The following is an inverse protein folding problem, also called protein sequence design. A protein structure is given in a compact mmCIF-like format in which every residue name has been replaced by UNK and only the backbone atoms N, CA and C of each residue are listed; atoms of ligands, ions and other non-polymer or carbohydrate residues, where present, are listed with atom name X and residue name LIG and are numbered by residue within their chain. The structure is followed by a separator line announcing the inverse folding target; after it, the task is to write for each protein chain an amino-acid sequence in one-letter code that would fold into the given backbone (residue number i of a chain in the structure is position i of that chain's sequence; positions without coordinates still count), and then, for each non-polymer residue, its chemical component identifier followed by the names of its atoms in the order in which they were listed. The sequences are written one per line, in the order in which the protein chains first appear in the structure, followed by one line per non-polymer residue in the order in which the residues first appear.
data_IF_697983351621
#
_entry.id   IF_697983351621
#
_cell.length_a   1.000
_cell.length_b   1.000
_cell.length_c   1.000
_cell.angle_alpha   90.00
_cell.angle_beta   90.00
_cell.angle_gamma   90.00
#
_symmetry.space_group_name_H-M   'P 1'
#
loop_
_entity.id
_entity.type
_entity.pdbx_description
1 polymer ?
#
# COMPACT_ATOMS: atom_id res chain seq x y z
N UNK A 1 27.03 -0.27 18.99
CA UNK A 1 25.77 0.31 17.79
C UNK A 1 26.42 -0.55 16.73
N UNK A 2 25.48 -1.77 16.47
CA UNK A 2 26.02 -2.98 15.44
C UNK A 2 26.05 -1.48 13.71
N UNK A 3 27.63 -1.53 13.50
CA UNK A 3 27.72 -0.82 12.38
C UNK A 3 27.26 -1.47 11.05
N UNK A 4 26.31 -1.20 10.13
CA UNK A 4 25.76 -1.63 9.47
C UNK A 4 26.79 -2.06 7.87
N UNK A 5 26.48 -3.44 7.82
CA UNK A 5 27.46 -3.85 6.13
C UNK A 5 27.86 -2.69 5.55
N UNK A 6 28.71 -2.45 4.90
CA UNK A 6 28.93 -1.38 3.77
C UNK A 6 28.15 -1.67 2.70
N UNK A 7 28.61 -0.96 1.52
CA UNK A 7 27.41 -1.36 0.31
C UNK A 7 28.45 -2.10 -0.45
N UNK A 8 29.54 -2.55 -0.36
CA UNK A 8 31.06 -2.81 -1.12
C UNK A 8 30.85 -4.25 -0.41
N UNK A 9 30.72 -4.85 0.92
CA UNK A 9 30.83 -6.04 1.54
C UNK A 9 29.63 -6.57 1.08
N UNK A 10 28.29 -6.28 0.75
CA UNK A 10 27.16 -6.45 -0.43
C UNK A 10 27.31 -7.29 -1.59
N UNK A 11 28.38 -6.53 -2.14
CA UNK A 11 28.69 -7.14 -3.54
C UNK A 11 29.68 -8.00 -3.23
N UNK A 12 30.09 -8.56 -2.47
CA UNK A 12 31.38 -10.04 -2.17
C UNK A 12 30.27 -10.96 -1.81
N UNK A 13 29.00 -10.98 -1.38
CA UNK A 13 28.56 -11.70 -0.94
C UNK A 13 28.45 -13.08 -2.09
N UNK A 14 29.18 -14.28 -1.81
CA UNK A 14 29.24 -15.49 -2.48
C UNK A 14 28.17 -16.30 -2.70
N UNK A 15 27.17 -16.44 -2.58
CA UNK A 15 25.39 -16.64 -2.32
C UNK A 15 24.25 -15.52 -2.44
N UNK A 16 23.76 -15.04 -3.39
CA UNK A 16 23.03 -14.00 -2.89
C UNK A 16 21.46 -14.61 -2.77
N UNK A 17 21.05 -15.64 -3.23
CA UNK A 17 20.32 -16.29 -2.62
C UNK A 17 19.96 -16.67 -1.29
N UNK A 18 21.05 -16.98 -0.22
CA UNK A 18 21.37 -17.39 0.73
C UNK A 18 21.18 -16.07 1.65
N UNK A 19 21.60 -14.38 1.11
CA UNK A 19 21.34 -12.93 1.73
C UNK A 19 19.84 -12.84 1.74
N UNK A 20 19.26 -13.36 0.76
CA UNK A 20 18.40 -12.67 0.20
C UNK A 20 17.02 -13.73 1.38
N UNK A 21 17.60 -14.91 1.27
CA UNK A 21 16.96 -15.65 2.07
C UNK A 21 16.66 -15.53 3.71
N UNK A 22 17.78 -15.40 3.78
CA UNK A 22 18.17 -14.80 5.56
C UNK A 22 17.33 -13.24 5.73
N UNK A 23 17.40 -12.86 5.03
CA UNK A 23 16.99 -11.74 5.42
C UNK A 23 15.03 -11.74 5.03
N UNK A 24 14.55 -12.63 4.57
CA UNK A 24 13.04 -13.23 4.17
C UNK A 24 12.73 -13.89 5.54
N UNK A 25 13.98 -14.49 6.07
CA UNK A 25 13.63 -15.38 7.35
C UNK A 25 13.65 -14.58 8.59
N UNK A 26 14.61 -13.22 8.46
CA UNK A 26 13.99 -11.98 9.65
C UNK A 26 13.30 -11.79 9.32
N UNK A 27 12.48 -11.28 8.59
CA UNK A 27 11.40 -10.61 8.51
C UNK A 27 9.59 -11.47 8.98
N UNK A 28 9.89 -12.95 8.71
CA UNK A 28 9.36 -13.74 9.38
C UNK A 28 9.27 -13.41 11.11
N UNK A 29 10.47 -13.11 11.61
CA UNK A 29 11.05 -13.02 12.67
C UNK A 29 10.27 -12.34 13.16
N UNK A 30 10.59 -11.21 12.65
CA UNK A 30 9.89 -9.63 13.24
C UNK A 30 8.34 -9.68 13.54
N UNK A 31 7.82 -10.24 12.76
CA UNK A 31 6.52 -10.55 12.33
C UNK A 31 5.89 -9.63 11.66
N UNK A 32 7.08 -9.17 10.59
CA UNK A 32 6.04 -8.01 8.81
C UNK A 32 4.95 -8.80 8.69
N UNK A 33 4.10 -8.03 8.09
CA UNK A 33 3.23 -8.35 7.33
C UNK A 33 3.22 -8.98 5.63
N UNK A 34 2.45 -10.06 5.47
CA UNK A 34 2.58 -10.55 4.33
C UNK A 34 2.74 -9.88 3.29
N UNK A 35 1.98 -8.57 3.23
CA UNK A 35 2.22 -7.23 2.42
C UNK A 35 3.61 -6.69 1.93
N UNK A 36 4.09 -6.27 3.43
CA UNK A 36 5.49 -5.75 3.91
C UNK A 36 6.62 -6.69 3.11
N UNK A 37 6.28 -8.16 3.77
CA UNK A 37 7.40 -8.84 2.74
C UNK A 37 7.25 -9.00 1.50
N UNK A 38 6.28 -8.81 0.77
CA UNK A 38 5.98 -9.03 -0.76
C UNK A 38 6.51 -7.68 -1.15
N UNK A 39 5.92 -6.59 -0.63
CA UNK A 39 7.14 -4.99 -1.10
C UNK A 39 8.17 -4.90 -0.39
N UNK A 40 8.95 -5.78 0.17
CA UNK A 40 10.16 -5.33 0.52
C UNK A 40 10.85 -6.17 -0.64
N UNK A 41 10.35 -7.25 -0.83
CA UNK A 41 11.09 -8.89 -1.96
C UNK A 41 11.12 -7.94 -3.19
N UNK A 42 10.21 -7.26 -3.85
CA UNK A 42 9.80 -6.54 -4.64
C UNK A 42 10.97 -5.42 -5.14
N UNK A 43 11.27 -4.94 -4.34
CA UNK A 43 12.34 -3.47 -3.94
C UNK A 43 13.64 -4.25 -4.01
N UNK A 44 13.97 -5.36 -3.05
CA UNK A 44 15.11 -6.03 -3.43
C UNK A 44 15.68 -6.19 -5.05
N UNK A 45 14.35 -7.24 -5.48
CA UNK A 45 14.45 -7.34 -6.93
C UNK A 45 14.90 -6.69 -7.84
N UNK A 46 14.28 -5.53 -7.34
CA UNK A 46 14.57 -4.22 -8.33
C UNK A 46 16.11 -3.71 -8.24
N UNK A 47 16.26 -3.73 -7.18
CA UNK A 47 17.95 -3.06 -6.63
C UNK A 47 18.83 -3.86 -7.79
N UNK A 48 18.95 -5.35 -7.01
CA UNK A 48 19.37 -6.53 -7.29
C UNK A 48 19.36 -6.07 -9.60
N UNK A 49 18.41 -6.24 -10.03
CA UNK A 49 18.34 -6.35 -11.62
C UNK A 49 19.04 -4.92 -12.23
N UNK A 50 19.05 -4.21 -11.27
CA UNK A 50 19.86 -2.61 -11.63
C UNK A 50 21.25 -2.67 -11.46
N UNK A 51 21.68 -3.59 -10.84
CA UNK A 51 23.03 -4.02 -10.05
C UNK A 51 23.91 -5.31 -10.98
N UNK A 52 22.44 -5.48 -12.10
CA UNK A 52 23.12 -6.37 -12.96
C UNK A 52 22.82 -7.81 -12.64
N UNK A 53 22.54 -7.86 -11.84
CA UNK A 53 22.27 -9.53 -11.34
C UNK A 53 21.16 -10.25 -12.14
N UNK A 54 21.40 -11.47 -12.61
CA UNK A 54 20.08 -12.06 -13.36
C UNK A 54 19.16 -12.77 -12.82
N UNK A 55 17.72 -12.94 -13.23
CA UNK A 55 16.54 -13.08 -12.54
C UNK A 55 16.60 -14.83 -11.52
N UNK A 56 17.56 -15.14 -12.38
CA UNK A 56 18.17 -16.90 -12.17
C UNK A 56 18.91 -16.75 -10.80
N UNK A 57 19.75 -15.65 -10.50
CA UNK A 57 20.15 -15.85 -9.09
C UNK A 57 19.58 -15.01 -8.18
N UNK A 58 18.41 -14.05 -8.57
CA UNK A 58 17.72 -12.96 -7.69
C UNK A 58 16.01 -14.05 -7.05
N UNK A 59 16.04 -15.16 -8.23
CA UNK A 59 14.87 -15.75 -7.68
C UNK A 59 15.50 -17.56 -7.68
N UNK A 60 16.33 -17.59 -6.94
CA UNK A 60 16.53 -18.77 -6.73
C UNK A 60 15.35 -19.81 -6.19
N UNK A 61 16.08 -21.36 -6.08
CA UNK A 61 14.98 -21.95 -5.73
C UNK A 61 14.07 -22.05 -4.48
N UNK A 62 15.17 -21.28 -3.19
CA UNK A 62 14.48 -21.80 -2.10
C UNK A 62 13.91 -20.73 -1.68
N UNK A 63 14.11 -19.14 -2.28
CA UNK A 63 13.44 -17.88 -2.39
C UNK A 63 12.16 -18.22 -2.70
N UNK A 64 12.01 -18.63 -3.75
CA UNK A 64 10.58 -18.88 -4.43
C UNK A 64 9.98 -19.62 -3.65
N UNK A 65 10.51 -20.78 -3.16
CA UNK A 65 9.45 -21.62 -1.95
C UNK A 65 9.06 -21.24 -0.76
N UNK A 66 9.87 -20.11 -0.26
CA UNK A 66 9.49 -19.19 1.44
C UNK A 66 8.38 -17.83 0.41
N UNK A 67 8.55 -17.68 -0.51
CA UNK A 67 7.65 -16.71 -1.30
C UNK A 67 6.21 -17.18 -1.47
N UNK A 68 5.95 -18.62 -1.69
CA UNK A 68 4.67 -18.85 -1.66
C UNK A 68 3.56 -18.34 -1.06
N UNK A 69 3.78 -18.79 0.61
CA UNK A 69 3.04 -17.96 1.58
C UNK A 69 2.18 -16.78 1.35
N UNK A 70 3.33 -15.99 1.76
CA UNK A 70 3.18 -14.59 1.91
C UNK A 70 2.04 -13.76 0.60
N UNK A 71 2.54 -14.48 -0.42
CA UNK A 71 2.30 -14.13 -1.92
C UNK A 71 0.42 -14.68 -1.89
N UNK A 72 0.19 -15.78 -1.63
CA UNK A 72 -1.04 -16.68 -1.24
C UNK A 72 -1.89 -15.75 -0.31
N UNK A 73 -1.18 -15.64 0.83
CA UNK A 73 -2.08 -14.80 1.67
C UNK A 73 -2.50 -13.60 1.73
N UNK A 74 -1.36 -12.46 0.88
CA UNK A 74 -1.98 -11.19 0.05
C UNK A 74 -2.97 -11.63 -1.09
N UNK A 75 -2.79 -12.17 -2.06
CA UNK A 75 -4.04 -12.77 -2.61
C UNK A 75 -5.02 -12.71 -2.41
N UNK A 76 -5.50 -13.64 -0.77
CA UNK A 76 -6.55 -13.96 -0.56
C UNK A 76 -7.09 -12.45 0.41
N UNK A 77 -6.37 -11.68 0.70
CA UNK A 77 -6.92 -10.40 1.70
C UNK A 77 -7.09 -9.50 0.19
N UNK A 78 -7.05 -9.49 -0.61
CA UNK A 78 -6.99 -8.82 -1.91
C UNK A 78 -8.29 -8.94 -2.40
N UNK A 79 -9.25 -9.56 -2.11
CA UNK A 79 -10.76 -9.33 -2.58
C UNK A 79 -11.14 -7.86 -2.22
N UNK A 80 -11.54 -7.06 -2.95
CA UNK A 80 -12.24 -6.24 -2.67
C UNK A 80 -13.57 -6.79 -2.27
N UNK A 81 -13.65 -5.72 -0.69
CA UNK A 81 -14.57 -5.92 0.13
C UNK A 81 -15.57 -5.30 -0.97
N UNK A 82 -17.01 -5.55 -1.46
CA UNK A 82 -18.12 -5.01 -2.43
C UNK A 82 -18.29 -4.37 -1.59
N UNK A 83 -18.49 -3.49 -1.77
CA UNK A 83 -19.25 -2.10 -1.06
C UNK A 83 -20.99 -2.22 -1.09
N UNK A 84 -21.34 -3.31 -0.45
CA UNK A 84 -22.73 -3.73 -0.57
C UNK A 84 -23.86 -3.01 0.06
N UNK A 85 -23.11 -1.44 0.56
CA UNK A 85 -24.14 -0.76 1.36
C UNK A 85 -23.88 0.94 1.19
N UNK A 86 -22.86 1.07 0.08
CA UNK A 86 -23.05 2.73 -0.01
C UNK A 86 -24.68 3.73 0.19
N UNK A 87 -26.25 3.11 -0.07
CA UNK A 87 -27.12 3.39 0.19
C UNK A 87 -27.37 3.78 2.14
N UNK A 88 -26.37 2.87 3.13
CA UNK A 88 -26.10 3.08 4.39
C UNK A 88 -25.39 4.90 4.80
N UNK A 89 -24.36 4.55 4.15
CA UNK A 89 -23.96 6.06 4.30
C UNK A 89 -24.70 7.35 3.79
N UNK A 90 -25.41 6.64 2.61
CA UNK A 90 -26.04 7.99 2.15
C UNK A 90 -27.39 7.97 2.94
N UNK A 91 -28.11 7.28 3.05
CA UNK A 91 -29.32 7.35 3.81
C UNK A 91 -28.71 7.87 5.16
N UNK A 92 -27.68 8.12 6.01
CA UNK A 92 -27.45 8.38 7.24
C UNK A 92 -26.54 10.23 7.01
N UNK A 93 -26.34 10.01 5.86
CA UNK A 93 -26.13 12.02 5.05
C UNK A 93 -27.32 12.22 4.90
N UNK A 94 -27.94 11.32 4.38
CA UNK A 94 -29.54 12.08 3.65
C UNK A 94 -30.12 12.53 5.41
N UNK A 95 -30.87 11.63 5.86
CA UNK A 95 -31.11 11.21 7.76
C UNK A 95 -30.55 12.76 8.28
N UNK A 96 -29.44 13.08 8.14
CA UNK A 96 -28.89 14.17 9.26
C UNK A 96 -28.94 15.43 8.39
N UNK A 97 -29.73 15.76 6.83
CA UNK A 97 -29.28 16.78 6.30
C UNK A 97 -30.23 17.95 6.82
N UNK A 98 -31.19 17.33 7.96
CA UNK A 98 -31.92 18.54 8.04
C UNK A 98 -31.40 19.01 9.83
N UNK A 99 -30.21 18.14 10.24
CA UNK A 99 -28.96 18.92 11.02
C UNK A 99 -27.66 19.18 10.56
N UNK A 100 -27.47 19.56 9.14
CA UNK A 100 -26.71 19.99 8.11
C UNK A 100 -25.80 21.65 9.09
N UNK A 101 -26.53 22.63 9.23
CA UNK A 101 -26.14 23.37 10.21
C UNK A 101 -26.06 22.85 11.84
N UNK A 102 -25.80 22.15 12.51
CA UNK A 102 -25.43 21.89 13.74
C UNK A 102 -24.22 21.33 13.93
N UNK A 103 -23.51 20.64 12.29
CA UNK A 103 -22.41 19.91 12.28
C UNK A 103 -21.27 21.05 12.35
N UNK A 104 -20.20 20.04 12.95
CA UNK A 104 -18.51 21.28 12.93
C UNK A 104 -18.46 21.10 11.96
N UNK A 105 -17.24 22.52 11.20
CA UNK A 105 -16.70 22.63 10.40
C UNK A 105 -16.01 21.57 9.44
N UNK A 106 -15.68 20.54 10.53
CA UNK A 106 -14.75 19.26 10.63
C UNK A 106 -15.74 18.63 10.01
N UNK A 107 -16.76 18.31 10.50
CA UNK A 107 -17.96 17.14 10.33
C UNK A 107 -18.66 17.20 8.83
N UNK A 108 -18.41 18.74 8.53
CA UNK A 108 -18.87 19.31 7.23
C UNK A 108 -18.08 18.75 6.46
N UNK A 109 -16.63 19.00 6.36
CA UNK A 109 -15.74 18.48 5.54
C UNK A 109 -15.69 17.16 5.10
N UNK A 110 -15.86 16.52 6.17
CA UNK A 110 -15.70 14.78 6.52
C UNK A 110 -17.09 14.07 5.33
N UNK A 111 -18.12 14.67 5.64
CA UNK A 111 -19.25 14.71 4.91
C UNK A 111 -18.88 15.04 3.42
N UNK A 112 -18.35 16.30 3.21
CA UNK A 112 -18.38 16.84 1.49
C UNK A 112 -17.19 15.45 1.22
N UNK A 113 -16.28 15.34 1.58
CA UNK A 113 -15.09 14.39 1.43
C UNK A 113 -15.53 12.99 0.97
N UNK A 114 -16.73 12.20 1.83
CA UNK A 114 -16.89 11.12 1.58
C UNK A 114 -18.09 11.01 0.83
N UNK A 115 -18.73 12.23 0.18
CA UNK A 115 -19.65 12.60 -0.85
C UNK A 115 -18.91 12.09 -2.03
N UNK A 116 -17.88 13.15 -2.28
CA UNK A 116 -17.13 13.55 -3.47
C UNK A 116 -16.05 12.09 -3.76
N UNK A 117 -15.72 11.31 -2.74
CA UNK A 117 -15.18 9.71 -3.00
C UNK A 117 -16.71 8.72 -3.32
N UNK A 118 -17.72 8.72 -2.68
CA UNK A 118 -18.32 7.68 -3.07
C UNK A 118 -18.77 8.32 -4.58
N UNK A 119 -19.34 9.58 -4.92
CA UNK A 119 -19.73 9.77 -6.12
C UNK A 119 -19.04 9.88 -7.08
N UNK A 120 -17.65 10.53 -7.11
CA UNK A 120 -16.57 10.73 -7.89
C UNK A 120 -16.13 9.57 -7.81
N UNK A 121 -15.61 8.27 -7.28
CA UNK A 121 -15.15 7.62 -7.59
C UNK A 121 -13.80 7.97 -6.91
N UNK A 122 -13.25 9.15 -6.79
CA UNK A 122 -11.65 9.62 -6.39
C UNK A 122 -11.05 8.93 -4.61
N UNK A 123 -9.46 9.11 -4.92
CA UNK A 123 -9.27 8.30 -3.60
C UNK A 123 -9.25 9.60 -2.98
N UNK A 124 -8.75 9.63 -1.59
CA UNK A 124 -8.72 10.85 -0.93
C UNK A 124 -7.30 11.92 -0.86
N UNK A 125 -6.27 11.06 -1.26
CA UNK A 125 -4.97 11.81 -2.57
C UNK A 125 -5.14 12.49 -3.51
N UNK A 126 -6.35 12.09 -4.84
CA UNK A 126 -6.58 13.05 -5.31
C UNK A 126 -7.55 13.95 -5.03
N UNK A 127 -8.83 13.67 -3.77
CA UNK A 127 -9.18 15.04 -3.40
C UNK A 127 -8.02 15.86 -2.62
N UNK A 128 -7.20 15.71 -2.04
CA UNK A 128 -6.73 16.54 -1.76
C UNK A 128 -5.22 17.37 -2.83
N UNK A 129 -4.76 16.74 -3.86
CA UNK A 129 -4.72 17.54 -4.73
C UNK A 129 -5.35 18.49 -5.20
N UNK A 130 -7.13 18.08 -5.41
CA UNK A 130 -7.91 18.91 -6.06
C UNK A 130 -7.49 20.73 -5.76
N UNK A 131 -7.87 21.38 -6.52
CA UNK A 131 -7.93 22.21 -6.16
C UNK A 131 -9.42 23.50 -6.93
N UNK A 132 -10.00 23.70 -6.27
CA UNK A 132 -11.20 24.62 -6.71
C UNK A 132 -10.96 25.97 -7.61
N UNK A 133 -10.95 25.80 -8.34
CA UNK A 133 -10.99 27.58 -9.23
C UNK A 133 -12.15 27.96 -9.24
N UNK A 134 -12.25 29.29 -9.52
CA UNK A 134 -13.62 30.01 -9.68
C UNK A 134 -13.81 30.11 -10.94
N UNK A 135 -14.92 29.71 -11.91
CA UNK A 135 -15.30 29.79 -13.05
C UNK A 135 -15.34 31.24 -13.08
N UNK A 136 -15.35 31.76 -14.43
CA UNK A 136 -15.43 33.13 -15.34
C UNK A 136 -16.91 34.05 -14.78
N UNK A 137 -17.50 33.39 -14.07
CA UNK A 137 -19.49 33.45 -13.74
C UNK A 137 -19.31 33.61 -12.54
N UNK A 138 -18.01 33.52 -11.83
CA UNK A 138 -18.08 34.13 -10.25
C UNK A 138 -18.59 32.81 -9.16
N UNK A 139 -19.02 31.76 -10.15
CA UNK A 139 -19.46 30.27 -9.48
C UNK A 139 -18.14 29.27 -9.30
#
# INVERSE_FOLDING_TARGET
MKQGKSWEDLMTVKDLEVVISNFQAQQGRSKSTDANTNGCRTVIGMLLRIQGFQEKEINGFVLKQMMKKPQYATRKKRKEQPIYKQGVPLKYIQGRFGFIEQLSEQQHMACVISSIMAFATLCLTEIQRAKATRNEDGS
#
